data_IF_952600930185
#
_entry.id   IF_952600930185
#
_cell.length_a   1.000
_cell.length_b   1.000
_cell.length_c   1.000
_cell.angle_alpha   90.00
_cell.angle_beta   90.00
_cell.angle_gamma   90.00
#
_symmetry.space_group_name_H-M   'P 1'
#
loop_
_entity.id
_entity.type
_entity.pdbx_description
1 polymer ?
#
# COMPACT_ATOMS: atom_id res chain seq x y z
N UNK A 1 -5.97 -28.86 -0.28
CA UNK A 1 -5.10 -28.24 -0.44
C UNK A 1 -5.16 -26.71 0.76
N UNK A 2 -4.71 -26.50 1.31
CA UNK A 2 -5.19 -24.99 2.54
C UNK A 2 -4.37 -24.34 2.14
N UNK A 3 -4.65 -23.16 0.92
CA UNK A 3 -3.77 -21.72 0.67
C UNK A 3 -3.29 -20.97 1.95
N UNK A 4 -1.57 -21.56 2.48
CA UNK A 4 -1.56 -20.83 3.84
C UNK A 4 -1.03 -19.47 3.39
N UNK A 5 -2.20 -18.47 4.07
CA UNK A 5 -2.42 -17.52 4.42
C UNK A 5 -1.04 -17.06 4.95
N UNK A 6 -0.21 -16.48 3.81
CA UNK A 6 1.10 -15.52 4.30
C UNK A 6 0.79 -14.26 4.89
N UNK A 7 0.65 -14.35 6.35
CA UNK A 7 0.67 -13.24 6.88
C UNK A 7 0.90 -12.36 6.77
N UNK A 8 0.54 -10.55 6.71
CA UNK A 8 1.00 -9.35 5.49
C UNK A 8 1.99 -9.00 6.85
N UNK A 9 3.20 -9.29 6.47
CA UNK A 9 4.30 -9.19 7.54
C UNK A 9 4.40 -7.08 7.05
N UNK A 10 4.78 -6.83 8.05
CA UNK A 10 4.87 -5.44 8.21
C UNK A 10 6.06 -5.35 7.87
N UNK A 11 7.12 -5.18 6.27
CA UNK A 11 8.59 -4.72 5.94
C UNK A 11 8.88 -3.69 7.62
N UNK A 12 9.76 -4.26 7.96
CA UNK A 12 9.98 -3.08 9.48
C UNK A 12 11.14 -2.19 8.49
N UNK A 13 11.17 -1.65 7.41
CA UNK A 13 11.53 -0.44 6.84
C UNK A 13 9.91 0.99 7.46
N UNK A 14 11.15 1.56 8.14
CA UNK A 14 10.02 3.01 8.52
C UNK A 14 9.68 3.89 6.86
N UNK A 15 8.43 3.79 6.84
CA UNK A 15 8.20 4.27 5.71
C UNK A 15 7.19 6.03 6.15
N UNK A 16 7.36 6.63 5.30
CA UNK A 16 7.25 8.07 5.40
C UNK A 16 5.03 7.81 5.59
N UNK A 17 4.66 8.79 5.75
CA UNK A 17 3.21 9.28 5.76
C UNK A 17 2.59 9.20 3.57
N UNK A 18 3.82 10.16 3.74
CA UNK A 18 3.41 10.75 2.46
C UNK A 18 3.91 9.25 1.50
N UNK A 19 4.85 8.44 1.97
CA UNK A 19 5.03 7.62 0.96
C UNK A 19 3.73 6.05 0.36
N UNK A 20 3.34 6.10 2.28
CA UNK A 20 2.27 5.15 2.49
C UNK A 20 0.90 5.59 1.51
N UNK A 21 0.66 6.85 1.77
CA UNK A 21 -0.42 7.21 0.48
C UNK A 21 -0.20 7.46 -0.53
N UNK A 22 0.88 7.42 -0.83
CA UNK A 22 1.08 7.61 -2.35
C UNK A 22 1.50 5.52 -2.67
N UNK A 23 1.95 4.90 -2.02
CA UNK A 23 1.30 3.69 -2.53
C UNK A 23 -0.54 3.47 -2.18
N UNK A 24 -0.40 3.67 -1.44
CA UNK A 24 -2.03 3.06 -1.34
C UNK A 24 -2.94 3.67 -2.73
N UNK A 25 -2.70 5.21 -3.32
CA UNK A 25 -3.04 5.51 -4.50
C UNK A 25 -2.55 4.92 -5.11
N UNK A 26 -1.23 4.62 -5.80
CA UNK A 26 -0.67 3.17 -6.79
C UNK A 26 -1.63 1.94 -6.60
N UNK A 27 -1.98 1.58 -5.58
CA UNK A 27 -2.31 0.38 -5.53
C UNK A 27 -4.18 0.25 -5.75
N UNK A 28 -4.38 1.54 -5.80
CA UNK A 28 -6.56 2.00 -6.42
C UNK A 28 -6.01 2.33 -7.29
N UNK A 29 -5.06 2.78 -8.20
CA UNK A 29 -5.13 3.02 -9.29
C UNK A 29 -4.59 1.52 -10.46
N UNK A 30 -3.78 0.82 -9.85
CA UNK A 30 -3.78 -0.14 -10.43
C UNK A 30 -5.05 -1.65 -10.46
N UNK A 31 -5.62 -1.15 -9.57
CA UNK A 31 -6.97 -1.96 -8.99
C UNK A 31 -7.58 -1.63 -10.18
N UNK A 32 -8.04 -0.28 -10.57
CA UNK A 32 -8.77 -0.30 -11.81
C UNK A 32 -8.39 -1.10 -13.19
N UNK A 33 -7.53 -1.32 -13.25
CA UNK A 33 -6.69 -2.34 -14.62
C UNK A 33 -5.36 -1.73 -14.60
N UNK A 34 -5.27 -2.48 -15.69
CA UNK A 34 -3.62 -2.37 -16.29
C UNK A 34 -3.39 -0.91 -17.00
N UNK A 35 -2.39 -0.41 -16.03
CA UNK A 35 -1.75 1.02 -16.57
C UNK A 35 -0.24 1.06 -17.27
N UNK A 36 0.08 2.28 -18.37
CA UNK A 36 1.74 2.38 -18.53
C UNK A 36 1.76 3.37 -17.97
N UNK A 37 3.03 2.56 -17.63
CA UNK A 37 4.61 3.35 -16.50
C UNK A 37 4.32 5.25 -16.86
N UNK A 38 4.23 5.71 -17.95
CA UNK A 38 4.04 7.06 -18.25
C UNK A 38 2.20 7.51 -17.35
N UNK A 39 1.31 6.92 -17.53
CA UNK A 39 -0.14 6.85 -16.71
C UNK A 39 -0.07 7.21 -15.41
N UNK A 40 0.99 6.11 -15.02
CA UNK A 40 1.04 6.10 -12.99
C UNK A 40 2.28 6.89 -12.64
N UNK A 41 3.33 7.45 -13.34
CA UNK A 41 3.99 8.60 -13.06
C UNK A 41 3.51 9.91 -13.20
N UNK A 42 2.69 10.04 -13.94
CA UNK A 42 1.23 11.55 -14.44
C UNK A 42 0.50 11.37 -13.39
N UNK A 43 -0.10 10.32 -13.24
CA UNK A 43 -1.00 10.08 -12.28
C UNK A 43 -0.56 10.59 -10.49
N UNK A 44 0.62 9.91 -10.35
CA UNK A 44 0.91 10.22 -9.09
C UNK A 44 2.02 11.13 -8.42
N UNK A 45 2.35 11.69 -9.95
CA UNK A 45 3.20 13.34 -9.85
C UNK A 45 4.56 12.73 -9.37
N UNK A 46 5.23 11.56 -9.76
CA UNK A 46 6.87 10.82 -9.69
C UNK A 46 7.49 11.08 -10.47
N UNK A 47 9.10 11.23 -10.12
CA UNK A 47 9.82 10.52 -11.15
C UNK A 47 10.18 9.08 -11.46
N UNK A 48 10.32 8.35 -12.57
CA UNK A 48 10.96 7.07 -12.46
C UNK A 48 11.43 6.49 -11.46
N UNK A 49 12.27 7.05 -10.65
CA UNK A 49 13.17 6.03 -9.70
C UNK A 49 12.46 6.42 -8.03
N UNK A 50 11.14 6.93 -8.30
CA UNK A 50 10.79 7.24 -6.66
C UNK A 50 9.76 5.80 -7.40
N UNK A 51 9.24 5.79 -8.63
CA UNK A 51 8.23 5.00 -9.00
C UNK A 51 8.88 3.13 -8.61
N UNK A 52 10.21 3.15 -9.19
CA UNK A 52 11.20 1.70 -9.27
C UNK A 52 11.13 1.22 -7.64
N UNK A 53 11.83 2.32 -6.98
CA UNK A 53 11.76 2.27 -5.43
C UNK A 53 10.64 1.74 -4.89
N UNK A 54 9.16 2.38 -5.25
CA UNK A 54 8.08 2.03 -4.66
C UNK A 54 7.47 0.77 -5.30
N UNK A 55 7.96 -0.04 -6.08
CA UNK A 55 7.87 -0.86 -6.65
C UNK A 55 8.65 -2.12 -5.76
N UNK A 56 9.81 -1.88 -5.16
CA UNK A 56 10.75 -2.51 -4.66
C UNK A 56 10.29 -2.73 -3.13
N UNK A 57 9.35 -1.94 -2.81
CA UNK A 57 9.08 -1.28 -1.16
C UNK A 57 7.64 -2.05 -1.04
N UNK A 58 6.76 -3.16 -2.14
CA UNK A 58 5.56 -3.42 -2.67
C UNK A 58 5.95 -4.65 -2.67
N UNK A 59 6.84 -5.03 -3.10
CA UNK A 59 7.54 -6.42 -3.46
C UNK A 59 8.62 -7.02 -1.83
N UNK A 60 8.83 -6.30 -0.79
CA UNK A 60 9.22 -6.34 0.00
C UNK A 60 7.81 -6.78 1.20
N UNK A 61 6.76 -5.86 0.70
CA UNK A 61 5.60 -6.26 1.65
C UNK A 61 4.82 -7.42 1.00
N UNK A 62 5.01 -8.56 -0.01
CA UNK A 62 4.82 -9.74 -0.60
C UNK A 62 3.68 -8.91 -1.80
N UNK A 63 3.29 -8.16 -2.19
CA UNK A 63 2.71 -7.28 -3.21
C UNK A 63 2.84 -7.32 -4.21
N UNK A 64 2.32 -8.05 -5.36
CA UNK A 64 3.02 -8.12 -6.59
C UNK A 64 3.09 -7.48 -7.62
N UNK A 65 3.34 -6.90 -8.39
CA UNK A 65 3.01 -5.87 -9.40
C UNK A 65 3.56 -6.31 -10.71
N UNK A 66 2.76 -7.07 -11.74
CA UNK A 66 3.39 -7.68 -12.44
C UNK A 66 3.33 -6.98 -13.62
N UNK A 67 4.53 -6.58 -14.32
CA UNK A 67 4.62 -6.11 -15.88
C UNK A 67 4.32 -6.98 -17.26
N UNK A 68 3.22 -6.42 -17.65
CA UNK A 68 2.31 -7.62 -18.72
C UNK A 68 2.28 -6.54 -19.84
N UNK A 69 3.21 -7.15 -21.45
CA UNK A 69 2.42 -5.92 -22.84
C UNK A 69 3.51 -4.55 -22.37
N UNK A 70 3.94 -4.08 -21.47
CA UNK A 70 3.99 -2.84 -21.13
C UNK A 70 3.29 -1.78 -20.53
N UNK A 71 2.30 -2.82 -19.46
CA UNK A 71 1.75 -1.77 -19.23
C UNK A 71 1.46 -2.88 -16.94
N UNK A 72 1.54 -1.90 -15.64
CA UNK A 72 2.17 -2.87 -15.23
C UNK A 72 0.07 -3.23 -14.54
N UNK A 73 -0.08 -4.23 -13.67
CA UNK A 73 -1.41 -4.44 -12.92
C UNK A 73 -1.06 -5.47 -11.89
N UNK A 74 -1.97 -5.62 -11.03
CA UNK A 74 -1.95 -5.70 -9.64
C UNK A 74 -2.30 -7.44 -9.98
N UNK A 75 -1.12 -8.38 -8.99
CA UNK A 75 -1.13 -9.72 -8.98
C UNK A 75 -2.35 -10.22 -7.81
N UNK A 76 -3.35 -9.27 -7.72
CA UNK A 76 -4.55 -9.81 -6.48
C UNK A 76 -5.67 -9.15 -6.24
N UNK A 77 -6.26 -9.20 -5.25
CA UNK A 77 -7.26 -8.13 -4.74
C UNK A 77 -6.58 -6.62 -3.81
N UNK A 78 -7.31 -5.73 -4.90
CA UNK A 78 -6.88 -4.57 -4.29
C UNK A 78 -6.85 -4.59 -2.43
N UNK A 79 -8.36 -5.02 -2.34
CA UNK A 79 -8.59 -4.50 -0.53
C UNK A 79 -7.42 -5.38 0.18
N UNK A 80 -7.81 -6.83 -0.11
CA UNK A 80 -6.16 -7.46 0.07
C UNK A 80 -4.96 -6.53 0.53
N UNK A 81 -4.15 -6.19 -0.76
CA UNK A 81 -3.37 -5.67 -0.70
C UNK A 81 -2.68 -4.26 -0.46
N UNK A 82 -4.49 -4.02 0.17
CA UNK A 82 -4.01 -2.40 0.44
C UNK A 82 -4.00 -2.58 2.22
N UNK A 83 -4.40 -3.63 2.96
CA UNK A 83 -4.77 -4.41 3.98
C UNK A 83 -2.89 -4.51 4.85
N UNK A 84 -1.79 -4.87 3.61
CA UNK A 84 -0.84 -5.64 4.05
C UNK A 84 0.10 -4.20 3.41
N UNK A 85 -0.35 -2.79 3.10
CA UNK A 85 0.30 -1.67 2.88
C UNK A 85 1.42 -1.82 4.37
N UNK A 86 2.49 -1.03 4.71
CA UNK A 86 3.22 -0.51 5.51
C UNK A 86 2.63 0.99 5.97
N UNK A 87 2.47 1.11 7.39
CA UNK A 87 1.85 2.61 8.08
C UNK A 87 3.24 3.03 8.17
N UNK A 88 3.54 4.52 8.57
CA UNK A 88 4.47 4.80 9.57
C UNK A 88 4.21 4.29 10.84
N UNK A 89 4.85 4.51 11.60
CA UNK A 89 5.17 4.86 13.64
C UNK A 89 3.58 4.09 13.67
N UNK A 90 3.22 2.94 14.62
CA UNK A 90 4.10 2.22 15.26
C UNK A 90 4.17 1.26 14.49
N UNK A 91 4.61 1.13 12.85
CA UNK A 91 4.94 -0.40 12.21
C UNK A 91 4.02 -1.30 12.12
N UNK A 92 2.86 -0.92 12.11
CA UNK A 92 1.58 -1.44 11.62
C UNK A 92 1.59 -1.68 10.23
N UNK A 93 0.58 -2.69 9.80
CA UNK A 93 -0.04 -2.45 8.83
C UNK A 93 -1.20 -1.38 8.73
N UNK A 94 -1.89 -1.36 7.26
CA UNK A 94 -3.10 -0.87 7.10
C UNK A 94 -3.99 -1.24 7.80
N UNK A 95 -4.21 -3.11 7.26
CA UNK A 95 -5.17 -3.58 8.23
C UNK A 95 -5.27 -3.75 9.54
N UNK A 96 -4.20 -4.03 10.29
CA UNK A 96 -4.03 -3.88 11.48
C UNK A 96 -4.57 -2.07 11.74
N UNK A 97 -3.75 -1.61 11.75
CA UNK A 97 -4.58 -0.07 11.94
C UNK A 97 -5.68 0.43 11.31
N UNK A 98 -6.26 -0.33 10.42
CA UNK A 98 -8.33 -0.29 10.76
C UNK A 98 -8.64 -1.01 11.58
N UNK A 99 -8.12 -2.46 12.14
CA UNK A 99 -8.96 -3.32 13.28
C UNK A 99 -8.23 -2.10 14.33
N UNK A 100 -7.45 -1.53 14.96
CA UNK A 100 -7.56 -0.95 16.04
C UNK A 100 -8.08 0.05 16.26
N UNK A 101 -8.46 1.22 14.80
CA UNK A 101 -8.35 2.49 14.84
C UNK A 101 -10.52 2.23 15.64
N UNK A 102 -10.97 0.64 15.29
CA UNK A 102 -12.30 0.92 15.80
C UNK A 102 -12.67 0.91 16.95
N UNK A 103 -11.83 1.38 17.99
CA UNK A 103 -11.38 1.58 19.57
C UNK A 103 -12.00 2.80 19.86
N UNK A 104 -12.68 2.80 20.99
CA UNK A 104 -13.33 4.01 21.34
C UNK A 104 -12.60 4.93 22.30
N UNK A 105 -11.28 4.85 22.70
CA UNK A 105 -10.36 5.69 23.30
C UNK A 105 -9.34 6.60 22.56
N UNK A 106 -8.99 7.96 23.10
CA UNK A 106 -8.24 8.88 22.19
C UNK A 106 -7.09 8.40 21.69
N UNK A 107 -6.41 7.17 21.76
CA UNK A 107 -5.27 6.33 21.44
C UNK A 107 -5.94 5.89 19.89
N UNK A 108 -7.29 5.10 20.07
CA UNK A 108 -7.94 4.64 19.07
C UNK A 108 -8.47 6.10 17.63
N UNK A 109 -8.76 7.30 18.40
CA UNK A 109 -8.60 8.37 17.52
C UNK A 109 -7.54 8.77 16.75
N UNK A 110 -6.59 9.08 17.50
CA UNK A 110 -5.18 9.68 16.77
C UNK A 110 -4.72 8.31 15.90
N UNK A 111 -5.04 6.73 15.99
CA UNK A 111 -4.66 6.21 14.73
C UNK A 111 -5.88 6.29 13.51
N UNK A 112 -7.28 6.29 13.72
CA UNK A 112 -8.19 6.56 13.25
C UNK A 112 -7.97 7.93 12.02
N UNK A 113 -6.99 9.31 13.03
CA UNK A 113 -6.37 10.38 11.82
C UNK A 113 -5.36 9.75 11.22
N UNK A 114 -4.71 8.74 11.29
CA UNK A 114 -3.89 8.81 10.60
C UNK A 114 -3.50 7.30 9.68
N UNK A 115 -4.96 6.66 10.02
CA UNK A 115 -5.80 5.48 8.93
C UNK A 115 -6.58 6.90 7.72
N UNK A 116 -7.04 7.84 8.11
CA UNK A 116 -7.37 8.59 7.23
C UNK A 116 -6.41 9.41 6.40
N UNK A 117 -4.84 10.05 7.13
CA UNK A 117 -4.41 10.52 6.08
C UNK A 117 -3.43 9.59 5.22
N UNK A 118 -3.51 8.56 5.43
CA UNK A 118 -3.05 7.50 4.33
C UNK A 118 -3.91 7.32 3.06
N UNK A 119 -5.18 7.50 3.41
CA UNK A 119 -6.60 7.13 2.55
C UNK A 119 -7.07 8.30 2.38
N UNK A 120 -6.66 9.49 2.24
CA UNK A 120 -7.16 10.33 1.66
C UNK A 120 -6.72 10.63 0.44
#
# INVERSE_FOLDING_TARGET
MSKKRVAPSASNKAVSLERASRLFRLLQFLGSGPKTRAAILQRLRIDIRTFYRDLELLRDCNIEVALERRKYSLGGKVGELVDSLPLPDPGLTLGEARILSKGRSPVHAKLKRLVKAVTA
#
